data_IF_313993988046
#
_entry.id   IF_313993988046
#
_cell.length_a   1.000
_cell.length_b   1.000
_cell.length_c   1.000
_cell.angle_alpha   90.00
_cell.angle_beta   90.00
_cell.angle_gamma   90.00
#
_symmetry.space_group_name_H-M   'P 1'
#
loop_
_entity.id
_entity.type
_entity.pdbx_description
1 polymer ?
#
# COMPACT_ATOMS: atom_id res chain seq x y z
N UNK A 1 16.40 3.17 -13.50
CA UNK A 1 16.64 1.74 -14.43
C UNK A 1 17.82 2.66 -15.61
N UNK A 2 17.02 3.63 -16.28
CA UNK A 2 17.60 4.20 -17.61
C UNK A 2 17.74 5.61 -16.98
N UNK A 3 18.24 5.88 -15.76
CA UNK A 3 17.88 7.77 -15.19
C UNK A 3 16.70 8.07 -15.96
N UNK A 4 17.34 9.88 -15.92
CA UNK A 4 16.92 11.25 -16.54
C UNK A 4 16.22 10.81 -17.74
N UNK A 5 17.01 9.67 -18.56
CA UNK A 5 15.98 9.90 -19.85
C UNK A 5 15.07 8.76 -20.26
N UNK A 6 14.61 8.42 -19.15
CA UNK A 6 13.70 7.09 -19.34
C UNK A 6 12.19 7.64 -18.66
N UNK A 7 12.54 8.93 -18.29
CA UNK A 7 11.26 9.41 -17.99
C UNK A 7 9.88 10.05 -19.06
N UNK A 8 10.86 10.78 -19.79
CA UNK A 8 9.68 10.91 -20.85
C UNK A 8 9.31 9.83 -21.74
N UNK A 9 10.00 8.51 -21.96
CA UNK A 9 8.89 7.92 -22.41
C UNK A 9 8.53 6.72 -21.21
N UNK A 10 8.86 6.39 -20.23
CA UNK A 10 7.92 6.19 -19.36
C UNK A 10 6.26 7.06 -19.12
N UNK A 11 6.18 8.30 -19.01
CA UNK A 11 5.21 9.26 -18.96
C UNK A 11 3.87 8.94 -20.14
N UNK A 12 5.12 8.91 -21.82
CA UNK A 12 3.97 8.83 -22.38
C UNK A 12 3.62 7.34 -22.18
N UNK A 13 4.41 6.24 -22.02
CA UNK A 13 3.66 4.70 -21.95
C UNK A 13 3.00 5.32 -21.12
N UNK A 14 2.84 5.59 -19.73
CA UNK A 14 1.75 5.56 -18.74
C UNK A 14 0.63 6.23 -19.33
N UNK A 15 0.86 7.11 -20.04
CA UNK A 15 -0.89 7.93 -21.08
C UNK A 15 -1.34 6.90 -21.64
N UNK A 16 -0.57 6.35 -22.91
CA UNK A 16 -0.75 5.31 -23.48
C UNK A 16 -1.79 4.32 -22.70
N UNK A 17 -1.06 3.81 -21.81
CA UNK A 17 -2.29 2.49 -20.79
C UNK A 17 -3.23 3.16 -20.24
N UNK A 18 -3.35 4.32 -19.90
CA UNK A 18 -4.56 5.42 -19.08
C UNK A 18 -5.55 5.34 -20.84
N UNK A 19 -5.00 5.75 -22.31
CA UNK A 19 -6.13 5.66 -23.47
C UNK A 19 -6.41 4.30 -23.42
N UNK A 20 -5.42 3.45 -23.46
CA UNK A 20 -5.76 1.92 -23.83
C UNK A 20 -6.48 1.22 -22.84
N UNK A 21 -7.16 1.78 -21.94
CA UNK A 21 -8.16 1.35 -20.36
C UNK A 21 -6.84 0.18 -19.87
N UNK A 22 -5.74 -0.02 -19.88
CA UNK A 22 -5.22 -0.77 -19.39
C UNK A 22 -4.34 -0.29 -17.44
N UNK A 23 -4.78 0.91 -17.24
CA UNK A 23 -4.64 1.77 -16.18
C UNK A 23 -3.70 1.22 -15.39
N UNK A 24 -3.51 1.18 -14.29
CA UNK A 24 -2.01 0.93 -13.51
C UNK A 24 -1.06 -0.38 -13.94
N UNK A 25 -1.44 -1.14 -14.09
CA UNK A 25 -0.65 -2.36 -14.74
C UNK A 25 -0.32 -1.64 -15.89
N UNK A 26 -1.18 -1.34 -16.79
CA UNK A 26 -0.03 -0.85 -17.83
C UNK A 26 0.71 0.06 -17.49
N UNK A 27 0.65 0.89 -16.77
CA UNK A 27 1.17 2.05 -16.33
C UNK A 27 2.72 1.67 -15.59
N UNK A 28 2.97 0.72 -15.23
CA UNK A 28 3.51 -0.53 -14.51
C UNK A 28 4.81 -1.19 -15.34
N UNK A 29 3.91 -1.54 -16.53
CA UNK A 29 4.49 -2.77 -17.97
C UNK A 29 5.23 -1.78 -18.33
N UNK A 30 4.83 -0.19 -19.04
CA UNK A 30 4.77 0.80 -19.68
C UNK A 30 6.58 1.34 -18.62
N UNK A 31 6.34 1.16 -17.76
CA UNK A 31 7.51 1.52 -17.02
C UNK A 31 8.54 1.03 -16.89
N UNK A 32 8.50 -0.27 -16.71
CA UNK A 32 9.51 -0.99 -17.03
C UNK A 32 9.90 -1.19 -18.71
N UNK A 33 9.01 -0.90 -19.56
CA UNK A 33 10.00 -1.13 -20.93
C UNK A 33 10.78 -0.01 -21.16
N UNK A 34 9.51 1.19 -20.24
CA UNK A 34 10.59 2.22 -20.69
C UNK A 34 12.00 2.54 -19.78
N UNK A 35 12.10 1.87 -18.26
CA UNK A 35 13.00 1.55 -17.73
C UNK A 35 14.09 0.86 -18.29
N UNK A 36 13.92 -0.59 -18.80
CA UNK A 36 14.87 -1.43 -19.17
C UNK A 36 15.34 -1.25 -20.97
N UNK A 37 14.20 -0.98 -21.49
CA UNK A 37 14.39 -0.39 -23.29
C UNK A 37 14.81 0.60 -23.28
N UNK A 38 14.84 1.78 -22.85
CA UNK A 38 16.15 3.13 -22.61
C UNK A 38 17.18 2.37 -22.27
N UNK A 39 17.48 2.15 -21.06
CA UNK A 39 18.62 1.43 -20.70
C UNK A 39 19.77 0.67 -21.59
N UNK A 40 18.68 -0.31 -22.42
CA UNK A 40 19.66 -0.94 -23.49
C UNK A 40 19.70 0.06 -25.05
N UNK A 41 18.88 0.85 -25.22
CA UNK A 41 18.86 1.82 -26.48
C UNK A 41 20.35 2.48 -26.01
N UNK A 42 20.04 3.38 -24.99
CA UNK A 42 21.55 3.54 -24.27
C UNK A 42 22.94 3.13 -24.61
N UNK A 43 23.00 1.75 -23.99
CA UNK A 43 23.87 0.64 -24.08
C UNK A 43 24.44 0.41 -25.40
N UNK A 44 23.60 0.24 -26.59
CA UNK A 44 23.85 0.03 -27.94
C UNK A 44 24.16 1.17 -28.77
N UNK A 45 23.79 2.47 -28.49
CA UNK A 45 23.54 3.53 -29.53
C UNK A 45 25.16 4.30 -29.00
N UNK A 46 25.62 3.71 -29.98
CA UNK A 46 27.22 4.47 -29.63
C UNK A 46 27.40 5.96 -30.48
N UNK A 47 27.79 7.18 -30.29
CA UNK A 47 28.07 8.46 -31.08
C UNK A 47 29.35 9.16 -30.59
N UNK A 48 29.79 9.61 -32.21
CA UNK A 48 31.35 10.06 -32.11
C UNK A 48 31.04 11.23 -31.14
N UNK A 49 32.02 11.68 -30.38
CA UNK A 49 32.22 12.63 -28.73
C UNK A 49 31.37 14.02 -29.17
N UNK A 50 31.59 14.68 -30.44
CA UNK A 50 31.25 15.60 -30.81
C UNK A 50 29.54 15.61 -30.88
N UNK A 51 28.66 14.46 -30.54
CA UNK A 51 27.21 14.08 -30.58
C UNK A 51 26.62 13.68 -29.18
N UNK A 52 27.76 13.03 -28.11
CA UNK A 52 27.09 12.71 -26.88
C UNK A 52 26.31 12.86 -26.27
N UNK A 53 26.64 14.30 -26.38
CA UNK A 53 25.60 15.10 -25.77
C UNK A 53 24.29 14.82 -26.33
N UNK A 54 23.63 14.77 -27.49
CA UNK A 54 22.34 14.59 -28.13
C UNK A 54 21.63 13.38 -27.32
N UNK A 55 22.47 12.14 -26.91
CA UNK A 55 22.23 11.32 -26.69
C UNK A 55 21.17 10.84 -25.53
N UNK A 56 21.58 11.75 -24.40
CA UNK A 56 20.59 11.73 -23.10
C UNK A 56 19.48 12.47 -23.35
N UNK A 57 19.47 13.77 -24.42
CA UNK A 57 18.58 15.22 -24.34
C UNK A 57 17.40 14.67 -25.82
N UNK A 58 17.81 13.70 -26.96
CA UNK A 58 16.59 13.57 -27.50
C UNK A 58 17.07 12.18 -28.26
N UNK A 59 17.78 11.64 -28.40
CA UNK A 59 17.65 10.14 -29.03
C UNK A 59 17.34 9.25 -28.49
N UNK A 60 17.38 8.94 -26.55
CA UNK A 60 17.06 8.33 -26.00
C UNK A 60 15.54 9.01 -26.07
N UNK A 61 15.07 9.92 -25.39
CA UNK A 61 13.58 10.20 -25.28
C UNK A 61 12.67 9.84 -26.77
N UNK A 62 13.34 10.30 -27.84
CA UNK A 62 12.85 10.26 -28.74
C UNK A 62 12.58 8.07 -29.25
N UNK A 63 13.43 7.86 -29.25
CA UNK A 63 13.66 6.50 -29.86
C UNK A 63 12.88 5.77 -28.11
N UNK A 64 12.98 6.11 -26.98
CA UNK A 64 12.60 5.48 -25.79
C UNK A 64 11.03 5.42 -25.85
N UNK A 65 10.46 6.74 -26.64
CA UNK A 65 9.06 7.01 -26.45
C UNK A 65 8.63 6.29 -28.02
N UNK A 66 9.27 6.20 -29.08
CA UNK A 66 8.80 5.37 -29.78
C UNK A 66 8.84 4.03 -29.53
N UNK A 67 9.48 3.22 -28.81
CA UNK A 67 9.74 1.92 -28.51
C UNK A 67 8.37 1.82 -27.27
N UNK A 68 8.65 2.08 -26.61
CA UNK A 68 7.61 2.11 -25.45
C UNK A 68 5.93 1.90 -26.01
N UNK A 69 5.73 3.58 -27.04
CA UNK A 69 4.59 3.56 -27.71
C UNK A 69 4.12 2.44 -28.71
N UNK A 70 5.26 1.94 -29.17
CA UNK A 70 4.87 0.59 -30.64
C UNK A 70 4.26 -0.43 -29.41
N UNK A 71 5.32 -0.95 -28.32
CA UNK A 71 4.95 -2.23 -27.80
C UNK A 71 4.03 -2.17 -26.53
N UNK A 72 3.74 -0.95 -26.12
CA UNK A 72 2.53 -0.49 -26.08
C UNK A 72 0.90 -1.06 -26.68
N UNK A 73 1.01 0.20 -27.55
CA UNK A 73 0.24 -0.19 -28.97
C UNK A 73 -0.14 -1.68 -29.45
N UNK A 74 0.85 -2.24 -29.77
CA UNK A 74 1.00 -3.83 -30.72
C UNK A 74 0.92 -4.95 -30.06
N UNK A 75 1.77 -4.83 -29.06
CA UNK A 75 1.71 -6.07 -27.68
C UNK A 75 0.98 -5.99 -26.30
N UNK A 76 1.30 -5.21 -25.77
CA UNK A 76 0.91 -5.26 -24.09
C UNK A 76 -0.49 -4.93 -23.71
N UNK A 77 -1.11 -3.45 -24.84
CA UNK A 77 -1.85 -2.55 -24.31
C UNK A 77 -3.29 -3.48 -24.21
N UNK A 78 -3.65 -4.02 -24.49
CA UNK A 78 -4.76 -4.83 -24.99
C UNK A 78 -4.97 -6.20 -24.04
N UNK A 79 -4.00 -7.09 -24.06
CA UNK A 79 -4.25 -7.97 -22.84
C UNK A 79 -4.14 -7.43 -21.74
N UNK A 80 -3.30 -7.00 -21.08
CA UNK A 80 -3.29 -5.62 -20.13
C UNK A 80 -5.01 -4.81 -19.78
N UNK A 81 -5.14 -4.51 -20.63
CA UNK A 81 -6.67 -3.83 -20.95
C UNK A 81 -8.02 -4.91 -20.21
N UNK A 82 -7.82 -6.21 -20.89
CA UNK A 82 -8.57 -7.08 -20.73
C UNK A 82 -8.20 -8.10 -19.61
N UNK A 83 -7.10 -7.80 -19.18
CA UNK A 83 -6.57 -8.54 -17.45
C UNK A 83 -7.28 -7.69 -16.35
N UNK A 84 -7.32 -6.13 -16.82
CA UNK A 84 -7.44 -4.91 -15.54
C UNK A 84 -9.41 -5.03 -15.98
N UNK A 85 -9.83 -5.36 -16.91
CA UNK A 85 -11.12 -5.22 -16.91
C UNK A 85 -11.94 -6.50 -16.20
N UNK A 86 -11.11 -7.84 -16.71
CA UNK A 86 -11.36 -8.87 -15.77
C UNK A 86 -11.19 -8.55 -14.39
N UNK A 87 -10.08 -8.16 -13.51
CA UNK A 87 -9.90 -7.72 -12.55
C UNK A 87 -10.65 -6.88 -11.74
N UNK A 88 -11.04 -6.28 -12.64
CA UNK A 88 -11.81 -5.26 -11.77
C UNK A 88 -13.33 -5.12 -11.82
N UNK A 89 -13.87 -6.36 -13.03
CA UNK A 89 -14.97 -7.17 -12.69
C UNK A 89 -15.19 -7.79 -11.60
N UNK A 90 -14.07 -8.74 -11.54
CA UNK A 90 -14.47 -9.59 -10.31
C UNK A 90 -13.96 -9.23 -8.93
N UNK A 91 -13.00 -7.98 -8.30
CA UNK A 91 -12.84 -7.20 -7.42
C UNK A 91 -14.51 -6.72 -6.84
N UNK A 92 -15.29 -5.97 -7.98
CA UNK A 92 -16.84 -5.53 -8.00
C UNK A 92 -17.48 -6.68 -7.87
N UNK A 93 -17.67 -7.60 -8.17
CA UNK A 93 -18.63 -8.63 -7.72
C UNK A 93 -18.08 -9.49 -6.80
N UNK A 94 -17.21 -9.00 -5.64
CA UNK A 94 -17.30 -9.95 -4.58
C UNK A 94 -18.13 -9.51 -3.16
N UNK A 95 -18.74 -10.31 -3.05
CA UNK A 95 -19.68 -10.32 -1.56
C UNK A 95 -19.05 -11.43 -0.95
N UNK A 96 -19.32 -11.49 0.45
CA UNK A 96 -19.50 -12.47 1.65
C UNK A 96 -17.88 -12.36 1.65
N UNK A 97 -17.93 -14.36 1.45
CA UNK A 97 -16.49 -14.95 2.33
C UNK A 97 -15.86 -14.13 0.96
N UNK A 98 -15.82 -14.08 0.07
CA UNK A 98 -14.41 -13.35 -0.92
C UNK A 98 -13.91 -12.21 -0.67
N UNK A 99 -14.74 -11.20 -0.27
CA UNK A 99 -14.52 -9.83 0.41
C UNK A 99 -13.54 -10.05 1.66
N UNK A 100 -14.19 -10.96 2.35
CA UNK A 100 -13.93 -10.78 3.61
C UNK A 100 -12.22 -11.71 3.42
N UNK A 101 -11.81 -12.77 2.63
CA UNK A 101 -10.32 -13.23 2.73
C UNK A 101 -9.53 -12.31 1.81
N UNK A 102 -10.06 -11.90 1.01
CA UNK A 102 -9.12 -10.61 0.59
C UNK A 102 -9.08 -9.51 1.85
N UNK A 103 -10.19 -8.88 1.82
CA UNK A 103 -9.57 -7.61 3.04
C UNK A 103 -8.76 -8.49 4.37
N UNK A 104 -8.72 -9.98 5.20
CA UNK A 104 -8.19 -10.48 5.76
C UNK A 104 -6.15 -10.21 4.98
N UNK A 105 -6.11 -11.27 3.57
CA UNK A 105 -5.10 -10.69 3.19
C UNK A 105 -4.45 -9.59 3.37
N UNK A 106 -5.30 -8.38 2.34
CA UNK A 106 -4.72 -6.87 2.61
C UNK A 106 -4.36 -6.19 3.70
N UNK A 107 -5.70 -6.58 4.99
CA UNK A 107 -5.06 -6.06 6.02
C UNK A 107 -3.88 -6.60 6.85
N UNK A 108 -3.23 -8.15 6.53
CA UNK A 108 -2.67 -8.96 7.32
C UNK A 108 -1.48 -8.20 6.66
N UNK A 109 -1.32 -7.94 4.95
CA UNK A 109 -0.25 -7.36 4.51
C UNK A 109 0.42 -6.07 4.67
N UNK A 110 -0.49 -5.37 5.33
CA UNK A 110 -0.21 -3.69 5.76
C UNK A 110 -0.01 -3.70 7.66
N UNK A 111 0.44 -5.02 7.90
CA UNK A 111 1.05 -5.10 9.38
C UNK A 111 2.24 -5.73 9.13
N UNK A 112 2.51 -6.83 8.14
CA UNK A 112 3.16 -7.98 8.48
C UNK A 112 5.07 -7.31 8.78
N UNK A 113 5.21 -6.43 7.88
CA UNK A 113 6.76 -5.67 7.97
C UNK A 113 6.43 -4.09 8.71
N UNK A 114 5.62 -3.66 8.82
CA UNK A 114 4.86 -1.89 9.12
C UNK A 114 5.16 -0.58 8.44
N UNK A 115 5.10 -1.07 7.16
CA UNK A 115 6.11 0.13 6.37
C UNK A 115 7.24 -0.72 5.11
N UNK A 116 7.70 -2.07 5.05
CA UNK A 116 8.50 -2.53 4.50
C UNK A 116 7.62 -2.75 3.38
N UNK A 117 8.35 -3.66 2.46
CA UNK A 117 7.79 -4.05 0.93
C UNK A 117 6.80 -4.51 0.99
N UNK A 118 6.00 -5.43 1.82
CA UNK A 118 4.77 -6.35 1.80
C UNK A 118 3.54 -5.25 1.95
N UNK A 119 3.41 -4.61 3.27
CA UNK A 119 2.75 -3.44 3.12
C UNK A 119 2.74 -2.47 2.15
N UNK A 120 3.91 -2.01 1.52
CA UNK A 120 3.97 -1.03 0.37
C UNK A 120 3.78 -1.88 -0.94
N UNK A 121 3.79 -3.20 -1.22
CA UNK A 121 3.15 -4.14 -2.35
C UNK A 121 1.41 -4.10 -2.02
N UNK A 122 0.53 -4.00 -0.90
CA UNK A 122 -1.00 -4.53 -0.64
C UNK A 122 -1.00 -2.56 -0.90
N UNK A 123 -0.55 -1.57 -0.70
CA UNK A 123 -0.63 -0.54 -0.94
C UNK A 123 -1.19 0.38 -2.08
N UNK A 124 0.14 -0.15 -2.53
CA UNK A 124 0.88 0.31 -4.21
C UNK A 124 -0.68 -1.01 -4.95
N UNK A 125 -1.38 -1.58 -4.94
CA UNK A 125 -2.14 -2.49 -5.64
C UNK A 125 -3.75 -1.75 -5.02
N UNK A 126 -3.77 -1.35 -3.76
CA UNK A 126 -5.07 -0.88 -3.81
C UNK A 126 -4.99 0.48 -4.10
N UNK A 127 -3.63 1.21 -4.37
CA UNK A 127 -3.80 2.67 -4.81
C UNK A 127 -3.88 2.70 -6.15
N UNK A 128 -3.37 1.69 -6.70
CA UNK A 128 -3.85 1.53 -8.23
C UNK A 128 -4.86 1.32 -8.63
N UNK A 129 -6.23 0.29 -8.22
CA UNK A 129 -7.76 0.25 -8.41
C UNK A 129 -8.41 1.06 -8.07
N UNK A 130 -7.63 2.35 -7.61
CA UNK A 130 -8.51 4.08 -7.27
C UNK A 130 -8.80 4.21 -9.05
N UNK A 131 -7.65 4.25 -9.04
CA UNK A 131 -8.00 4.68 -11.03
C UNK A 131 -8.89 4.34 -12.01
N UNK A 132 -9.21 3.29 -11.52
CA UNK A 132 -10.13 2.14 -11.75
C UNK A 132 -11.85 2.45 -11.55
N UNK A 133 -12.07 2.93 -10.26
CA UNK A 133 -13.33 3.18 -9.59
C UNK A 133 -12.98 1.93 -8.69
N UNK A 134 -12.48 1.16 -8.06
CA UNK A 134 -12.39 0.38 -6.95
C UNK A 134 -11.58 0.86 -6.07
N UNK A 135 -12.83 1.21 -4.64
CA UNK A 135 -12.20 1.68 -4.18
C UNK A 135 -12.12 0.96 -2.58
N UNK A 136 -13.00 0.18 -2.30
CA UNK A 136 -13.26 -1.00 -1.23
C UNK A 136 -11.57 -1.83 -0.86
N UNK A 137 -10.61 -2.01 -1.57
CA UNK A 137 -9.16 -2.21 -0.94
C UNK A 137 -8.59 -1.43 -0.70
N UNK A 138 -8.87 0.04 -0.69
CA UNK A 138 -7.91 1.43 -0.45
C UNK A 138 -8.37 1.26 1.00
N UNK A 139 -9.75 0.93 1.11
CA UNK A 139 -10.07 1.45 2.02
C UNK A 139 -9.90 0.22 3.37
N UNK A 140 -9.79 -1.00 3.15
CA UNK A 140 -9.34 -1.83 3.53
C UNK A 140 -7.35 -1.48 4.10
N UNK A 141 -6.98 -1.26 3.56
CA UNK A 141 -5.61 -1.56 3.50
C UNK A 141 -4.81 0.14 4.39
N UNK A 142 -5.75 0.97 4.25
CA UNK A 142 -5.85 1.96 5.66
C UNK A 142 -6.45 2.11 6.66
N UNK A 143 -7.44 1.75 6.90
CA UNK A 143 -7.95 1.12 8.29
C UNK A 143 -7.04 0.17 9.09
N UNK A 144 -6.47 -0.84 8.15
CA UNK A 144 -5.74 -1.93 8.31
C UNK A 144 -4.16 -1.40 9.00
N UNK A 145 -3.41 -0.37 7.98
CA UNK A 145 -2.41 0.25 8.30
C UNK A 145 -2.51 1.22 9.89
N UNK A 146 -3.59 1.88 10.17
CA UNK A 146 -3.62 2.89 10.95
C UNK A 146 -3.46 1.42 12.68
N UNK A 147 -4.22 0.50 12.73
CA UNK A 147 -4.35 -0.32 13.41
C UNK A 147 -3.01 -0.85 14.67
N UNK A 148 -1.93 -1.17 14.16
CA UNK A 148 -0.50 -1.75 14.37
C UNK A 148 -0.32 -0.44 15.82
N UNK A 149 0.16 0.91 15.12
CA UNK A 149 0.68 1.34 16.59
C UNK A 149 -0.29 1.76 17.40
N UNK A 150 -2.08 2.10 16.73
CA UNK A 150 -3.42 2.30 17.44
C UNK A 150 -3.51 1.71 18.59
N UNK A 151 -3.28 0.14 18.44
CA UNK A 151 -3.43 -1.07 18.89
C UNK A 151 -2.68 -1.25 19.81
N UNK A 152 -1.20 -0.96 19.47
CA UNK A 152 -0.06 -0.63 20.56
C UNK A 152 -0.44 0.07 21.36
N UNK A 153 -0.76 1.23 21.29
CA UNK A 153 -0.87 2.66 22.28
C UNK A 153 -2.04 2.09 23.27
N UNK A 154 -3.15 0.93 23.08
CA UNK A 154 -4.18 0.92 23.55
C UNK A 154 -3.62 -0.48 24.41
N UNK A 155 -3.14 -1.26 24.19
CA UNK A 155 -2.59 -2.82 24.42
C UNK A 155 -1.53 -2.06 25.88
N UNK A 156 -0.97 -0.40 25.68
CA UNK A 156 0.24 -0.02 26.66
C UNK A 156 -0.82 1.07 28.19
N UNK A 157 -1.37 1.11 27.41
CA UNK A 157 -2.27 1.84 28.70
C UNK A 157 -3.27 0.91 28.99
N UNK A 158 -4.06 -0.22 29.06
CA UNK A 158 -4.86 -0.95 29.36
C UNK A 158 -3.98 -2.39 30.33
N UNK A 159 -2.62 -2.95 29.67
CA UNK A 159 -2.43 -4.06 30.06
C UNK A 159 -0.37 -3.59 30.18
N UNK A 160 -0.42 -2.43 31.27
CA UNK A 160 0.94 -2.06 30.99
C UNK A 160 2.04 -3.19 31.97
N UNK A 161 1.49 -3.66 32.56
CA UNK A 161 2.43 -5.04 33.05
C UNK A 161 2.88 -5.87 31.85
N UNK A 162 2.61 -5.73 30.63
CA UNK A 162 2.87 -6.30 28.93
C UNK A 162 3.96 -5.71 28.52
N UNK A 163 4.50 -4.48 29.07
CA UNK A 163 5.40 -3.07 28.30
C UNK A 163 6.03 -3.09 29.43
N UNK A 164 7.94 -2.04 29.21
CA UNK A 164 8.65 -1.89 29.46
C UNK A 164 8.54 -0.68 30.15
N UNK A 165 9.27 0.16 30.99
CA UNK A 165 9.22 1.61 31.44
C UNK A 165 8.84 2.30 29.74
N UNK A 166 10.31 2.34 29.02
CA UNK A 166 10.39 2.32 27.80
C UNK A 166 9.01 2.10 26.83
N UNK A 167 8.71 1.39 26.36
CA UNK A 167 7.57 1.00 25.81
C UNK A 167 6.48 1.60 26.14
N UNK A 168 6.38 2.20 27.55
CA UNK A 168 4.74 3.11 28.33
C UNK A 168 5.08 4.22 27.72
N UNK A 169 6.48 4.99 28.10
CA UNK A 169 6.79 6.54 27.55
C UNK A 169 6.55 6.55 26.35
N UNK A 170 6.83 5.87 25.23
CA UNK A 170 6.47 5.96 23.40
C UNK A 170 5.05 5.74 23.28
N UNK A 171 4.26 5.07 24.07
CA UNK A 171 2.88 4.59 23.84
C UNK A 171 2.18 5.57 22.93
N UNK A 172 1.65 6.96 23.63
CA UNK A 172 1.00 8.27 23.39
C UNK A 172 1.67 8.74 21.62
N UNK A 173 3.40 8.51 21.59
CA UNK A 173 3.95 9.11 19.92
C UNK A 173 3.55 7.80 19.17
N UNK A 174 3.30 6.52 19.17
CA UNK A 174 3.24 5.75 18.91
C UNK A 174 1.40 6.10 18.29
N UNK A 175 -0.01 6.21 19.21
CA UNK A 175 -0.93 5.85 18.92
C UNK A 175 -1.06 7.37 18.07
N UNK A 176 -0.36 8.39 18.37
CA UNK A 176 -0.59 9.92 17.27
C UNK A 176 -0.15 9.65 15.96
N UNK A 177 0.69 8.55 15.39
CA UNK A 177 1.75 8.14 14.83
C UNK A 177 0.45 7.16 13.61
N UNK A 178 -0.40 6.32 14.87
CA UNK A 178 -1.37 5.32 14.35
C UNK A 178 -2.64 6.13 13.67
N UNK A 179 -3.21 7.47 14.25
CA UNK A 179 -3.75 8.52 13.75
C UNK A 179 -3.37 9.14 12.78
N UNK A 180 -2.03 9.11 12.12
CA UNK A 180 -1.59 9.58 11.26
C UNK A 180 -1.46 8.47 9.85
N UNK A 181 -2.03 7.30 10.23
CA UNK A 181 -1.14 6.33 9.10
C UNK A 181 0.25 6.42 9.15
N UNK A 182 0.96 5.83 9.83
CA UNK A 182 2.12 6.00 9.81
C UNK A 182 2.33 4.62 10.60
N UNK A 183 2.22 3.57 10.47
CA UNK A 183 2.31 1.83 10.77
C UNK A 183 3.73 2.01 11.25
N UNK A 184 4.74 2.78 11.09
CA UNK A 184 6.08 2.45 11.38
C UNK A 184 6.00 2.86 13.24
N UNK A 185 5.50 3.52 13.66
CA UNK A 185 4.98 3.58 14.98
C UNK A 185 5.27 2.33 15.84
N UNK A 186 4.89 1.09 15.27
CA UNK A 186 5.12 -0.18 15.06
C UNK A 186 5.95 -0.64 15.86
N UNK A 187 7.35 -0.37 14.98
CA UNK A 187 8.49 -0.86 14.82
C UNK A 187 9.61 -1.01 16.09
N UNK A 188 9.25 -0.06 16.80
CA UNK A 188 10.13 -0.13 18.28
C UNK A 188 9.69 -1.05 19.16
N UNK A 189 8.30 -1.52 18.95
CA UNK A 189 7.84 -2.87 20.12
C UNK A 189 7.98 -3.84 19.05
N UNK A 190 7.79 -3.97 17.98
CA UNK A 190 8.05 -5.66 17.27
C UNK A 190 9.77 -5.70 17.09
N UNK A 191 10.89 -5.18 17.16
CA UNK A 191 12.12 -5.06 17.06
C UNK A 191 12.21 -5.66 18.24
N UNK A 192 11.69 -5.24 19.27
CA UNK A 192 11.98 -5.72 20.98
C UNK A 192 11.56 -7.47 21.45
N UNK A 193 10.49 -7.61 20.34
CA UNK A 193 9.75 -8.87 20.43
C UNK A 193 8.73 -9.29 19.15
N UNK A 194 9.62 -9.39 18.50
CA UNK A 194 9.17 -9.66 16.80
C UNK A 194 8.07 -10.81 16.76
N UNK A 195 8.35 -11.76 17.57
CA UNK A 195 7.50 -13.34 17.28
C UNK A 195 6.14 -12.79 18.28
N UNK A 196 5.75 -11.90 18.94
CA UNK A 196 4.86 -12.14 20.14
C UNK A 196 3.87 -10.80 19.12
N UNK A 197 4.93 -9.61 18.88
CA UNK A 197 3.99 -8.07 18.33
C UNK A 197 3.47 -8.75 16.91
N UNK A 198 4.45 -8.76 16.03
CA UNK A 198 4.32 -9.08 14.57
C UNK A 198 2.88 -10.06 14.71
N UNK A 199 2.94 -11.16 14.84
CA UNK A 199 1.51 -11.59 14.42
C UNK A 199 0.24 -10.77 15.56
N UNK A 200 0.52 -10.45 16.42
CA UNK A 200 -0.95 -9.34 16.63
C UNK A 200 -1.32 -8.55 16.07
N UNK A 201 0.14 -7.74 15.65
CA UNK A 201 -0.52 -6.93 14.63
C UNK A 201 -1.19 -7.52 13.57
N UNK A 202 -0.59 -8.27 12.97
CA UNK A 202 -1.17 -8.76 11.63
C UNK A 202 -2.57 -9.19 11.96
N UNK A 203 -3.09 -9.92 13.15
CA UNK A 203 -4.22 -10.39 13.71
C UNK A 203 -5.11 -9.43 13.81
N UNK A 204 -4.96 -8.04 14.30
CA UNK A 204 -5.58 -7.17 14.36
C UNK A 204 -6.32 -6.17 13.12
N UNK A 205 -5.22 -6.29 12.26
CA UNK A 205 -4.69 -5.32 10.71
C UNK A 205 -5.81 -6.02 9.87
N UNK A 206 -5.77 -7.87 9.65
CA UNK A 206 -6.43 -8.91 8.78
C UNK A 206 -8.16 -8.60 9.62
N UNK A 207 -8.19 -8.39 10.38
CA UNK A 207 -9.58 -8.29 11.11
C UNK A 207 -10.48 -7.23 10.71
N UNK A 208 -9.31 -6.04 10.97
CA UNK A 208 -9.75 -4.31 10.14
C UNK A 208 -10.07 -4.41 8.46
N UNK A 209 -9.38 -4.99 8.13
CA UNK A 209 -9.10 -5.13 6.47
C UNK A 209 -10.20 -5.74 6.12
N UNK A 210 -10.90 -7.24 6.74
CA UNK A 210 -12.14 -8.19 6.71
C UNK A 210 -13.04 -7.27 6.72
N UNK A 211 -13.06 -6.60 7.97
CA UNK A 211 -14.36 -6.17 8.51
C UNK A 211 -14.75 -4.83 7.45
N UNK A 212 -13.61 -3.92 7.28
CA UNK A 212 -13.90 -2.88 6.26
C UNK A 212 -14.38 -3.22 4.83
N UNK A 213 -13.93 -4.77 4.37
CA UNK A 213 -14.29 -5.25 2.65
C UNK A 213 -16.21 -5.75 2.95
N UNK A 214 -16.03 -6.63 3.65
CA UNK A 214 -16.79 -7.31 4.04
C UNK A 214 -18.91 -5.94 4.18
N UNK A 215 -18.16 -4.69 5.05
CA UNK A 215 -18.85 -3.79 4.81
C UNK A 215 -19.30 -2.82 3.86
N UNK A 216 -18.59 -2.90 2.66
CA UNK A 216 -18.15 -2.11 1.59
C UNK A 216 -17.73 -0.83 1.64
N UNK A 217 -17.20 -0.62 2.67
CA UNK A 217 -16.68 0.64 2.93
C UNK A 217 -15.14 0.77 1.57
N UNK A 218 -15.28 2.37 1.28
CA UNK A 218 -14.63 2.87 0.66
C UNK A 218 -13.90 3.67 0.60
N UNK A 219 -12.79 3.92 0.02
CA UNK A 219 -11.48 5.36 0.06
C UNK A 219 -11.52 5.49 -0.89
N UNK A 220 -11.80 7.16 -1.22
CA UNK A 220 -11.24 7.53 -2.90
C UNK A 220 -9.82 7.67 -3.09
N UNK A 221 -9.29 8.03 -1.97
CA UNK A 221 -8.06 9.23 -1.70
C UNK A 221 -6.91 8.00 -0.94
N UNK A 222 -5.75 8.51 -1.86
CA UNK A 222 -4.69 7.36 -1.42
C UNK A 222 -4.30 8.40 -0.31
N UNK A 223 -4.66 8.60 1.00
CA UNK A 223 -4.19 9.33 1.74
C UNK A 223 -4.45 8.70 3.50
N UNK A 224 -3.12 9.00 4.33
CA UNK A 224 -3.84 8.47 5.50
C UNK A 224 -4.44 9.20 6.57
N UNK A 225 -4.89 8.75 7.64
CA UNK A 225 -5.47 8.71 8.48
C UNK A 225 -6.62 9.37 8.88
N UNK A 226 -6.78 9.64 10.46
CA UNK A 226 -7.96 10.72 10.86
C UNK A 226 -8.46 11.74 10.02
N UNK A 227 -7.47 12.61 9.19
CA UNK A 227 -7.34 13.69 8.44
C UNK A 227 -8.21 13.44 7.33
N UNK A 228 -8.42 11.93 6.37
CA UNK A 228 -9.10 11.64 5.54
C UNK A 228 -10.81 11.67 6.04
N UNK A 229 -11.18 11.18 7.43
CA UNK A 229 -12.50 11.64 7.93
C UNK A 229 -13.22 12.73 7.82
N UNK A 230 -12.21 13.65 7.47
CA UNK A 230 -12.58 14.80 7.64
C UNK A 230 -12.79 15.80 6.14
N UNK A 231 -12.62 14.89 5.07
CA UNK A 231 -13.05 15.64 4.20
C UNK A 231 -14.32 14.60 3.22
N UNK A 232 -15.22 15.40 3.26
CA UNK A 232 -16.75 15.24 3.05
C UNK A 232 -16.79 13.93 1.38
N UNK A 233 -17.00 12.94 1.77
CA UNK A 233 -17.37 11.72 0.58
C UNK A 233 -16.16 11.33 0.01
N UNK A 234 -14.70 11.07 1.31
CA UNK A 234 -13.55 10.85 0.91
C UNK A 234 -13.57 9.39 1.40
N UNK A 235 -15.03 8.69 2.22
CA UNK A 235 -14.88 7.70 2.85
C UNK A 235 -16.34 7.35 2.58
N UNK A 236 -16.71 6.24 2.02
CA UNK A 236 -18.23 5.56 1.88
C UNK A 236 -18.47 4.72 2.97
N UNK A 237 -20.21 4.89 3.57
CA UNK A 237 -19.51 3.67 4.92
C UNK A 237 -19.00 4.30 5.82
N UNK A 238 -18.83 5.50 5.98
CA UNK A 238 -17.93 6.08 7.24
C UNK A 238 -18.36 4.98 8.38
N UNK A 239 -19.28 4.97 9.30
CA UNK A 239 -19.72 4.21 10.41
C UNK A 239 -18.45 2.33 10.39
N UNK A 240 -19.33 2.33 9.21
CA UNK A 240 -18.62 0.79 9.14
C UNK A 240 -17.31 0.72 9.40
N UNK A 241 -16.53 1.90 8.64
CA UNK A 241 -15.28 1.99 8.67
C UNK A 241 -14.52 2.52 9.76
N UNK A 242 -14.89 3.24 10.70
CA UNK A 242 -14.58 3.36 11.78
C UNK A 242 -14.76 2.30 12.88
N UNK A 243 -15.29 1.57 12.77
CA UNK A 243 -15.83 0.12 13.32
C UNK A 243 -14.69 -1.01 13.00
N UNK A 244 -14.18 -0.58 11.73
CA UNK A 244 -13.12 -1.62 11.55
C UNK A 244 -12.07 -0.88 12.10
N UNK A 245 -12.04 -0.34 12.10
CA UNK A 245 -10.86 0.84 12.97
C UNK A 245 -10.62 0.37 14.43
N UNK A 246 -11.81 0.59 15.06
CA UNK A 246 -12.25 0.30 16.64
C UNK A 246 -12.13 -1.29 16.59
N UNK A 247 -12.58 -1.72 15.82
CA UNK A 247 -12.17 -3.44 16.10
C UNK A 247 -10.98 -4.03 16.51
N UNK A 248 -10.11 -3.52 14.65
CA UNK A 248 -8.70 -4.22 14.64
C UNK A 248 -7.92 -3.30 15.83
N UNK A 249 -8.25 -2.58 16.31
CA UNK A 249 -7.58 -1.74 17.56
C UNK A 249 -8.15 -2.56 18.55
N UNK A 250 -9.15 -2.78 18.77
CA UNK A 250 -8.67 -3.94 20.18
C UNK A 250 -8.24 -5.23 20.01
N UNK A 251 -8.76 -5.70 18.37
CA UNK A 251 -8.39 -7.19 18.59
C UNK A 251 -6.81 -7.24 18.59
N UNK A 252 -5.79 -6.46 18.22
CA UNK A 252 -4.42 -6.12 17.97
C UNK A 252 -4.01 -6.21 19.50
N UNK A 253 -4.71 -4.64 20.22
CA UNK A 253 -4.29 -4.79 21.78
C UNK A 253 -4.56 -6.17 22.58
N UNK A 254 -5.80 -6.65 22.25
CA UNK A 254 -6.28 -8.01 23.15
C UNK A 254 -5.07 -9.27 22.69
N UNK A 255 -4.74 -9.29 21.47
CA UNK A 255 -3.92 -10.18 21.28
C UNK A 255 -2.33 -10.09 21.55
N UNK A 256 -2.22 -8.83 21.68
CA UNK A 256 -0.92 -8.25 22.92
C UNK A 256 -0.65 -8.61 24.20
N UNK A 257 -2.10 -8.60 24.63
CA UNK A 257 -1.34 -8.86 25.85
C UNK A 257 -1.50 -10.51 26.40
N UNK A 258 -2.22 -11.26 25.02
CA UNK A 258 -2.21 -12.72 24.89
C UNK A 258 -1.06 -13.33 24.77
N UNK A 259 -0.52 -12.81 23.84
CA UNK A 259 0.69 -13.47 23.29
C UNK A 259 1.77 -12.77 24.14
N UNK A 260 2.03 -11.57 24.43
CA UNK A 260 3.07 -10.88 25.50
C UNK A 260 3.20 -11.53 26.89
N UNK A 261 4.42 -11.82 27.44
CA UNK A 261 4.74 -12.03 28.98
C UNK A 261 4.54 -10.98 29.78
N UNK A 262 4.21 -11.01 30.82
CA UNK A 262 4.33 -10.16 31.97
C UNK A 262 5.84 -9.76 31.99
N UNK A 263 5.95 -8.60 32.03
CA UNK A 263 7.59 -8.28 31.99
C UNK A 263 8.09 -7.97 33.77
N UNK A 264 9.01 -8.40 34.41
CA UNK A 264 9.46 -8.16 35.95
C UNK A 264 9.47 -7.32 36.13
N UNK A 265 9.72 -5.71 35.15
CA UNK A 265 9.88 -4.56 35.81
C UNK A 265 8.29 -3.60 36.29
N UNK A 266 7.83 -4.82 37.16
CA UNK A 266 6.79 -4.19 38.37
C UNK A 266 7.15 -3.31 39.21
N UNK A 267 8.12 -2.07 39.05
CA UNK A 267 8.28 -1.44 40.30
C UNK A 267 7.71 -0.49 39.96
N UNK A 268 6.60 0.23 40.79
CA UNK A 268 5.52 0.84 41.22
C UNK A 268 5.56 2.48 40.71
#
# INVERSE_FOLDING_TARGET
>A
IADRPGIAPGMIGGLVAANLNAGFLGGIIAGFIAGYGVAALNRYIRLPRNLEGLKPVLILPVLGTLLVGLAMMYVFGQPVADLLAWLTAWLRGMQGSSALLLGLLLGGMMAFDMGGPVNKAAYAFSTGLIASQVYTPMAAAMVAGMTPPLGIALATWVFRNRFTVEERGSATAAGVLGLAFVTEGAIPYAARDPLRTIPALVIGSAVAGAISMTAGAELKAPHGGIFVLLIPNAVTHLLNYVLALVVGVVVTAVALRLLKKPVADVVA
#
